data_IF_849504915413
#
_entry.id   IF_849504915413
#
_cell.length_a   1.000
_cell.length_b   1.000
_cell.length_c   1.000
_cell.angle_alpha   90.00
_cell.angle_beta   90.00
_cell.angle_gamma   90.00
#
_symmetry.space_group_name_H-M   'P 1'
#
loop_
_entity.id
_entity.type
_entity.pdbx_description
1 polymer ?
#
# COMPACT_ATOMS: atom_id res chain seq x y z
N UNK A 1 -20.95 23.16 -21.82
CA UNK A 1 -20.56 22.63 -20.56
C UNK A 1 -19.71 21.36 -20.12
N UNK A 2 -18.18 21.46 -20.96
CA UNK A 2 -17.67 19.83 -21.35
C UNK A 2 -17.90 19.06 -20.28
N UNK A 3 -18.38 17.76 -19.86
CA UNK A 3 -17.98 16.93 -18.95
C UNK A 3 -16.35 16.80 -18.21
N UNK A 4 -15.87 17.03 -16.98
CA UNK A 4 -14.98 16.75 -16.81
C UNK A 4 -14.19 15.44 -16.80
N UNK A 5 -13.58 15.03 -18.08
CA UNK A 5 -12.75 14.24 -18.02
C UNK A 5 -11.65 13.96 -16.75
N UNK A 6 -12.68 13.25 -15.79
CA UNK A 6 -11.22 12.49 -14.86
C UNK A 6 -10.19 11.37 -15.18
N UNK A 7 -9.23 10.95 -14.67
CA UNK A 7 -8.35 10.13 -14.52
C UNK A 7 -9.32 9.45 -13.94
N UNK A 8 -9.68 7.79 -14.41
CA UNK A 8 -10.32 6.30 -13.45
C UNK A 8 -9.87 6.76 -11.85
N UNK A 9 -10.94 6.64 -11.01
CA UNK A 9 -10.77 6.19 -9.72
C UNK A 9 -10.65 7.76 -9.23
N UNK A 10 -10.56 8.79 -9.53
CA UNK A 10 -9.95 10.50 -9.65
C UNK A 10 -11.67 11.12 -9.28
N UNK A 11 -11.57 11.43 -8.35
CA UNK A 11 -12.92 11.76 -7.70
C UNK A 11 -12.74 13.46 -7.45
N UNK A 12 -13.76 13.99 -8.24
CA UNK A 12 -13.57 15.55 -7.84
C UNK A 12 -14.76 16.08 -6.63
N UNK A 13 -14.62 17.04 -5.57
CA UNK A 13 -15.22 17.64 -4.50
C UNK A 13 -15.30 18.98 -4.56
N UNK A 14 -16.75 19.74 -4.55
CA UNK A 14 -16.86 21.09 -4.56
C UNK A 14 -17.35 21.31 -3.34
N UNK A 15 -16.34 21.98 -2.62
CA UNK A 15 -16.23 22.70 -1.27
C UNK A 15 -16.45 24.28 -1.11
N UNK A 16 -17.50 24.24 -0.31
CA UNK A 16 -17.82 25.56 -0.23
C UNK A 16 -17.50 26.27 0.95
N UNK A 17 -16.90 27.21 1.15
CA UNK A 17 -16.16 28.00 2.37
C UNK A 17 -17.25 29.10 2.82
N UNK A 18 -17.49 29.12 4.24
CA UNK A 18 -18.04 30.16 5.07
C UNK A 18 -18.52 31.70 4.37
N UNK A 19 -17.01 31.87 3.82
CA UNK A 19 -16.93 33.24 2.87
C UNK A 19 -17.60 33.29 1.79
N UNK A 20 -18.05 32.10 1.03
CA UNK A 20 -18.86 31.97 -0.09
C UNK A 20 -17.98 32.02 -1.54
N UNK A 21 -16.75 31.59 -0.64
CA UNK A 21 -15.57 31.14 -1.87
C UNK A 21 -16.22 29.37 -2.05
N UNK A 22 -15.66 29.26 -3.41
CA UNK A 22 -15.92 27.57 -3.53
C UNK A 22 -14.66 26.98 -4.54
N UNK A 23 -14.53 26.08 -3.98
CA UNK A 23 -13.08 25.38 -4.21
C UNK A 23 -13.23 23.70 -4.81
N UNK A 24 -12.50 23.04 -5.72
CA UNK A 24 -12.75 21.85 -6.30
C UNK A 24 -11.89 21.48 -6.01
N UNK A 25 -11.70 20.36 -4.91
CA UNK A 25 -10.58 19.47 -4.56
C UNK A 25 -10.51 18.19 -5.22
N UNK A 26 -9.54 17.74 -5.83
CA UNK A 26 -9.32 16.70 -6.74
C UNK A 26 -8.26 15.26 -5.95
N UNK A 27 -9.34 14.10 -5.71
CA UNK A 27 -8.84 13.33 -4.91
C UNK A 27 -8.26 12.00 -5.76
N UNK A 28 -6.92 11.57 -5.89
CA UNK A 28 -6.24 9.86 -6.78
C UNK A 28 -6.34 8.96 -5.74
N UNK A 29 -6.53 8.01 -6.33
CA UNK A 29 -6.67 6.54 -5.37
C UNK A 29 -5.32 6.59 -5.18
N UNK A 30 -4.64 5.83 -3.87
CA UNK A 30 -3.22 5.54 -4.03
C UNK A 30 -2.91 4.72 -4.94
N UNK A 31 -1.18 4.91 -5.77
CA UNK A 31 -1.09 3.45 -6.56
C UNK A 31 -1.12 2.50 -5.98
N UNK A 32 -1.22 1.36 -6.66
CA UNK A 32 -0.90 -0.14 -6.05
C UNK A 32 -0.75 -1.34 -7.41
N UNK A 33 0.34 -2.57 -6.95
CA UNK A 33 0.58 -3.24 -8.04
C UNK A 33 0.42 -4.89 -7.27
N UNK A 34 -0.18 -5.98 -8.04
CA UNK A 34 -0.63 -7.03 -7.99
C UNK A 34 -1.74 -7.05 -6.56
N UNK A 35 -1.62 -8.34 -5.87
CA UNK A 35 -0.65 -9.57 -6.13
C UNK A 35 -0.45 -10.10 -7.18
N UNK A 36 0.74 -10.79 -6.91
CA UNK A 36 1.43 -11.42 -7.73
C UNK A 36 2.22 -12.59 -7.54
N UNK A 37 2.42 -13.69 -8.07
CA UNK A 37 3.39 -14.64 -7.15
C UNK A 37 4.35 -14.97 -8.25
N UNK A 38 5.64 -14.82 -7.05
CA UNK A 38 7.31 -14.62 -7.81
C UNK A 38 7.78 -15.95 -6.58
N UNK A 39 8.84 -16.03 -7.23
CA UNK A 39 10.05 -16.98 -6.71
C UNK A 39 11.14 -16.32 -5.62
N UNK A 40 11.66 -15.99 -4.89
CA UNK A 40 12.55 -15.17 -3.92
C UNK A 40 13.36 -15.58 -4.82
N UNK A 41 14.91 -15.31 -4.22
CA UNK A 41 16.01 -15.48 -4.58
C UNK A 41 16.66 -16.66 -3.68
N UNK A 42 16.12 -17.31 -2.94
CA UNK A 42 16.22 -19.09 -2.58
C UNK A 42 15.13 -19.76 -3.26
N UNK A 43 14.68 -19.51 -4.27
CA UNK A 43 13.66 -20.39 -4.95
C UNK A 43 12.37 -20.74 -4.38
N UNK A 44 12.03 -19.86 -3.26
CA UNK A 44 10.49 -20.03 -2.71
C UNK A 44 9.64 -19.19 -3.03
N UNK A 45 8.23 -19.67 -3.25
CA UNK A 45 6.99 -18.95 -3.90
C UNK A 45 6.79 -17.78 -2.67
N UNK A 46 6.57 -16.68 -3.11
CA UNK A 46 6.69 -15.44 -2.29
C UNK A 46 4.96 -14.50 -2.84
N UNK A 47 4.29 -14.93 -2.44
CA UNK A 47 3.06 -13.61 -3.00
C UNK A 47 3.84 -12.08 -2.59
N UNK A 48 3.65 -10.74 -3.61
CA UNK A 48 4.21 -9.42 -3.28
C UNK A 48 2.94 -8.67 -3.74
N UNK A 49 2.69 -7.71 -3.40
CA UNK A 49 1.31 -6.77 -3.42
C UNK A 49 2.46 -5.11 -2.63
N UNK A 50 2.20 -4.34 -3.85
CA UNK A 50 1.98 -2.79 -3.39
C UNK A 50 1.04 -1.74 -3.41
N UNK A 51 1.24 -1.30 -2.32
CA UNK A 51 0.12 -0.20 -2.09
C UNK A 51 0.53 1.17 -1.39
N UNK A 52 0.37 2.36 -2.35
CA UNK A 52 0.74 3.76 -1.62
C UNK A 52 3.11 3.63 -1.95
N UNK A 53 2.96 2.67 -2.52
CA UNK A 53 4.39 2.24 -2.27
C UNK A 53 5.40 1.66 -1.24
N UNK A 54 4.20 0.97 -0.81
CA UNK A 54 4.56 0.37 0.51
C UNK A 54 4.75 -1.50 -0.26
N UNK A 55 5.54 -1.76 -0.50
CA UNK A 55 5.96 -2.91 -1.19
C UNK A 55 5.84 -4.27 0.17
N UNK A 56 4.79 -4.88 0.12
CA UNK A 56 4.14 -6.15 0.59
C UNK A 56 5.19 -7.70 0.11
N UNK A 57 6.14 -8.40 1.19
CA UNK A 57 6.80 -9.76 0.42
C UNK A 57 5.99 -10.93 1.37
N UNK A 58 5.05 -11.90 1.25
CA UNK A 58 4.96 -12.97 2.05
C UNK A 58 5.38 -14.45 1.35
N UNK A 59 6.43 -14.76 2.11
CA UNK A 59 7.00 -16.29 1.60
C UNK A 59 6.06 -17.23 2.27
N UNK A 60 5.86 -18.08 1.15
CA UNK A 60 5.20 -19.43 1.97
C UNK A 60 6.06 -20.22 2.89
N UNK A 61 4.68 -20.58 3.63
CA UNK A 61 5.03 -21.24 5.19
C UNK A 61 5.43 -20.33 5.91
N UNK A 62 5.40 -18.94 5.89
CA UNK A 62 6.26 -17.75 6.80
C UNK A 62 4.59 -17.14 7.29
N UNK A 63 5.07 -17.20 8.74
CA UNK A 63 3.89 -16.25 9.63
C UNK A 63 4.08 -14.59 9.66
N UNK A 64 4.76 -14.13 8.75
CA UNK A 64 4.92 -12.41 8.61
C UNK A 64 5.54 -12.16 7.20
N UNK A 65 5.37 -10.64 7.16
CA UNK A 65 5.32 -10.11 5.92
C UNK A 65 6.68 -9.19 6.09
N UNK A 66 7.46 -9.30 5.07
CA UNK A 66 8.48 -7.98 4.82
C UNK A 66 8.05 -7.06 4.21
N UNK A 67 8.42 -5.74 4.59
CA UNK A 67 7.75 -4.05 4.32
C UNK A 67 8.33 -3.89 3.31
N UNK A 68 8.70 -3.19 2.36
CA UNK A 68 9.95 -2.22 1.24
C UNK A 68 9.37 -0.97 1.21
N UNK A 69 9.64 -0.14 0.80
CA UNK A 69 9.54 1.03 -0.49
C UNK A 69 10.04 1.03 -1.58
N UNK A 70 8.86 1.04 -3.16
CA UNK A 70 9.26 1.16 -3.90
C UNK A 70 8.07 0.42 -4.83
N UNK A 71 8.17 0.01 -5.62
CA UNK A 71 7.55 -0.86 -6.69
C UNK A 71 7.73 -2.38 -6.79
N UNK A 72 6.95 -3.32 -7.31
CA UNK A 72 6.93 -4.74 -7.84
C UNK A 72 8.58 -5.09 -8.59
N UNK A 73 8.23 -4.24 -9.95
CA UNK A 73 9.52 -4.12 -10.73
C UNK A 73 10.80 -3.52 -10.38
N UNK A 74 10.09 -2.49 -9.56
CA UNK A 74 11.56 -1.09 -9.44
C UNK A 74 12.66 -1.89 -8.26
N UNK A 75 13.26 -0.87 -8.04
CA UNK A 75 14.29 -1.18 -6.77
C UNK A 75 13.31 -0.91 -5.06
N UNK A 76 13.72 -1.37 -4.37
CA UNK A 76 13.08 -1.92 -3.29
C UNK A 76 13.88 -1.27 -1.95
N UNK A 77 13.71 -0.38 -0.99
CA UNK A 77 14.22 0.21 0.01
C UNK A 77 13.92 -0.74 1.12
N UNK A 78 14.36 -1.39 2.12
CA UNK A 78 13.52 -2.66 3.17
C UNK A 78 13.12 -1.31 4.26
N UNK A 79 12.02 -1.09 5.05
CA UNK A 79 11.49 -0.63 6.14
C UNK A 79 11.53 -1.45 7.03
N UNK A 80 10.48 -2.34 7.01
CA UNK A 80 9.98 -3.33 8.58
C UNK A 80 9.93 -4.88 8.01
N UNK A 81 10.98 -5.83 8.88
CA UNK A 81 10.39 -7.10 8.29
C UNK A 81 9.92 -7.29 9.95
N UNK A 82 9.21 -8.56 9.88
CA UNK A 82 8.64 -9.60 10.60
C UNK A 82 7.33 -8.84 11.18
N UNK A 83 6.24 -8.39 10.02
CA UNK A 83 4.89 -8.05 10.47
C UNK A 83 4.27 -9.26 10.64
N UNK A 84 3.34 -9.36 11.70
CA UNK A 84 2.41 -10.69 11.66
C UNK A 84 1.37 -10.29 10.67
N UNK A 85 1.23 -11.20 9.61
CA UNK A 85 -0.13 -11.33 9.18
C UNK A 85 -1.39 -12.35 9.73
N UNK A 86 -2.18 -12.49 10.16
CA UNK A 86 -2.83 -13.60 10.67
C UNK A 86 -4.27 -14.07 9.85
N UNK A 87 -3.42 -14.42 8.87
CA UNK A 87 -4.06 -15.14 7.72
C UNK A 87 -3.65 -16.33 6.75
N UNK A 88 -4.59 -17.08 5.91
CA UNK A 88 -3.83 -18.24 5.53
C UNK A 88 -3.02 -17.61 3.71
N UNK A 89 -2.23 -18.16 3.61
CA UNK A 89 -1.04 -18.08 2.66
C UNK A 89 -1.98 -17.37 1.43
N UNK A 90 -2.12 -16.52 0.76
CA UNK A 90 -2.90 -16.15 -0.70
C UNK A 90 -2.50 -15.15 -0.67
N UNK A 91 -2.46 -14.63 -2.16
CA UNK A 91 -2.57 -13.16 -2.59
C UNK A 91 -3.64 -12.71 -2.21
N UNK A 92 -5.33 -12.24 -2.47
CA UNK A 92 -5.98 -11.75 -1.78
C UNK A 92 -5.72 -11.68 -0.31
N UNK A 93 -5.34 -11.80 0.41
CA UNK A 93 -5.55 -12.17 1.90
C UNK A 93 -4.11 -10.40 1.98
N UNK A 94 -3.11 -11.48 1.46
CA UNK A 94 -2.12 -10.32 1.68
C UNK A 94 -2.47 -8.75 0.95
N UNK A 95 -3.35 -8.47 0.22
CA UNK A 95 -3.79 -7.58 -0.62
C UNK A 95 -4.42 -6.69 0.60
N UNK A 96 -5.39 -7.34 0.88
CA UNK A 96 -6.19 -7.09 1.96
C UNK A 96 -5.59 -6.37 3.39
N UNK A 97 -4.42 -7.37 3.93
CA UNK A 97 -3.56 -6.78 4.91
C UNK A 97 -2.84 -5.82 5.02
N UNK A 98 -1.96 -5.53 3.43
CA UNK A 98 -1.40 -4.49 2.65
C UNK A 98 -1.82 -3.17 2.96
N UNK A 99 -3.13 -2.93 2.47
CA UNK A 99 -4.22 -1.87 2.44
C UNK A 99 -4.21 -1.46 3.45
N UNK A 100 -5.26 -2.28 4.37
CA UNK A 100 -4.99 -1.52 5.92
C UNK A 100 -3.62 -1.51 6.81
N UNK A 101 -2.87 -1.74 6.67
CA UNK A 101 -1.87 -1.73 7.49
C UNK A 101 -0.89 -0.31 6.30
N UNK A 102 -0.93 -0.20 5.07
CA UNK A 102 -0.51 1.32 5.22
C UNK A 102 -1.31 2.35 5.02
N UNK A 103 -2.91 2.15 5.41
CA UNK A 103 -3.89 3.50 5.39
C UNK A 103 -3.79 3.67 6.74
N UNK A 104 -3.09 2.57 7.55
CA UNK A 104 -2.68 3.02 9.35
C UNK A 104 -1.68 3.86 9.46
N UNK A 105 -0.40 3.22 8.80
CA UNK A 105 0.72 4.47 8.78
C UNK A 105 0.64 5.45 8.13
N UNK A 106 -0.24 5.81 7.25
CA UNK A 106 -0.19 6.99 6.43
C UNK A 106 -1.01 7.76 7.32
N UNK A 107 -2.36 7.64 7.80
CA UNK A 107 -2.99 8.00 8.81
C UNK A 107 -2.41 8.79 10.24
N UNK A 108 -1.30 7.92 10.53
CA UNK A 108 -0.62 7.99 11.71
C UNK A 108 -0.82 7.64 13.18
N UNK A 109 -2.00 6.29 12.64
CA UNK A 109 -2.39 5.79 13.80
C UNK A 109 -0.82 4.39 14.47
N UNK A 110 0.47 5.79 15.08
CA UNK A 110 1.83 4.59 14.87
C UNK A 110 1.68 3.59 16.32
N UNK A 111 1.66 2.59 15.76
CA UNK A 111 2.19 0.98 16.49
C UNK A 111 3.69 1.77 16.52
N UNK A 112 4.33 1.53 17.42
CA UNK A 112 5.92 1.75 17.53
C UNK A 112 7.02 1.61 16.73
N UNK A 113 7.28 2.62 16.04
CA UNK A 113 8.59 2.93 15.00
C UNK A 113 9.68 1.83 15.67
N UNK A 114 9.66 0.50 14.89
CA UNK A 114 11.04 0.19 15.09
C UNK A 114 12.13 0.79 15.15
N UNK A 115 13.33 0.66 16.18
CA UNK A 115 14.44 1.29 16.56
C UNK A 115 15.07 0.95 15.48
N UNK A 116 15.43 1.65 14.37
CA UNK A 116 16.90 1.35 13.53
C UNK A 116 18.15 1.92 14.03
N UNK A 117 18.11 1.14 14.83
CA UNK A 117 20.14 0.95 15.29
C UNK A 117 20.65 1.20 14.39
N UNK A 118 21.55 2.24 14.27
CA UNK A 118 22.66 2.61 13.44
C UNK A 118 23.79 2.83 14.30
#
# INVERSE_FOLDING_TARGET
MEPLMLPPGVTAQEISYRNGRRQVIYTAPYQSEGPVLVRDAMGRQAWMFMYAHFVFTWVEGAVRVQVSHGTLSGPKMPLWSGIRIPAYWSGPALAEFGRAWALEQITGDRGTPATVLI
#
